data_IF_126461420782
#
_entry.id   IF_126461420782
#
_cell.length_a   1.000
_cell.length_b   1.000
_cell.length_c   1.000
_cell.angle_alpha   90.00
_cell.angle_beta   90.00
_cell.angle_gamma   90.00
#
_symmetry.space_group_name_H-M   'P 1'
#
loop_
_entity.id
_entity.type
_entity.pdbx_description
1 polymer ?
#
# COMPACT_ATOMS: atom_id res chain seq x y z
N UNK A 1 -46.05 10.16 6.10
CA UNK A 1 -45.07 10.51 4.53
C UNK A 1 -43.71 10.61 4.91
N UNK A 2 -43.67 11.24 6.03
CA UNK A 2 -41.74 12.00 6.14
C UNK A 2 -41.14 11.11 7.35
N UNK A 3 -41.92 10.48 7.99
CA UNK A 3 -41.53 9.77 9.01
C UNK A 3 -40.63 8.58 8.45
N UNK A 4 -41.56 7.86 7.23
CA UNK A 4 -41.13 6.49 6.84
C UNK A 4 -39.27 6.84 5.62
N UNK A 5 -39.47 8.03 5.19
CA UNK A 5 -38.52 8.54 4.72
C UNK A 5 -36.63 8.63 5.60
N UNK A 6 -37.18 9.08 6.91
CA UNK A 6 -36.43 9.33 7.91
C UNK A 6 -35.61 7.79 8.53
N UNK A 7 -36.50 6.78 8.78
CA UNK A 7 -36.41 5.45 9.10
C UNK A 7 -35.85 4.44 8.14
N UNK A 8 -35.81 4.98 6.46
CA UNK A 8 -34.96 3.50 5.80
C UNK A 8 -33.76 4.19 5.57
N UNK A 9 -33.20 5.61 5.85
CA UNK A 9 -32.26 6.33 6.05
C UNK A 9 -31.28 5.68 7.11
N UNK A 10 -31.60 5.33 8.28
CA UNK A 10 -30.84 5.31 9.51
C UNK A 10 -29.90 4.29 9.10
N UNK A 11 -30.36 2.87 8.56
CA UNK A 11 -29.97 1.49 8.87
C UNK A 11 -28.76 1.23 7.68
N UNK A 12 -28.20 2.13 6.92
CA UNK A 12 -27.99 2.24 5.82
C UNK A 12 -26.46 3.19 6.09
N UNK A 13 -26.78 3.90 6.84
CA UNK A 13 -25.40 5.08 6.85
C UNK A 13 -24.38 4.25 8.00
N UNK A 14 -24.35 3.35 8.87
CA UNK A 14 -23.21 2.73 10.07
C UNK A 14 -22.60 1.86 9.25
N UNK A 15 -21.77 2.40 7.89
CA UNK A 15 -20.61 1.97 7.83
C UNK A 15 -19.31 1.61 8.91
N UNK A 16 -19.20 0.88 9.10
CA UNK A 16 -18.57 -0.26 10.25
C UNK A 16 -16.79 0.54 9.91
N UNK A 17 -15.66 1.39 10.40
CA UNK A 17 -14.52 1.71 9.65
C UNK A 17 -13.79 0.45 9.08
N UNK A 18 -13.90 -0.34 9.77
CA UNK A 18 -13.34 -1.52 9.26
C UNK A 18 -13.69 -2.19 7.78
N UNK A 19 -15.05 -2.00 7.86
CA UNK A 19 -15.80 -2.45 6.20
C UNK A 19 -15.52 -1.24 5.06
N UNK A 20 -15.56 -0.05 5.94
CA UNK A 20 -14.88 1.10 4.80
C UNK A 20 -13.12 0.80 4.55
N UNK A 21 -12.33 0.63 5.25
CA UNK A 21 -10.97 0.16 5.11
C UNK A 21 -10.87 -0.74 4.48
N UNK A 22 -11.84 -1.59 4.55
CA UNK A 22 -11.38 -3.17 3.28
C UNK A 22 -11.45 -3.09 2.32
N UNK A 23 -12.26 -1.73 1.78
CA UNK A 23 -12.39 -1.30 0.52
C UNK A 23 -11.44 -0.93 -0.18
N UNK A 24 -11.33 -1.66 -1.67
CA UNK A 24 -9.99 -1.46 -2.40
C UNK A 24 -10.04 -0.48 -2.90
N UNK A 25 -8.67 0.72 -3.00
CA UNK A 25 -8.72 1.72 -3.16
C UNK A 25 -7.65 1.73 -4.18
N UNK A 26 -7.75 2.56 -5.98
CA UNK A 26 -6.53 2.76 -6.77
C UNK A 26 -5.57 3.42 -6.48
N UNK A 27 -4.18 2.97 -6.03
CA UNK A 27 -3.03 4.32 -5.44
C UNK A 27 -2.79 4.58 -6.68
N UNK A 28 -2.50 4.02 -8.22
CA UNK A 28 -1.55 4.47 -9.43
C UNK A 28 -2.35 3.53 -9.99
N UNK A 29 -1.60 3.97 -11.26
CA UNK A 29 -2.34 3.32 -12.85
C UNK A 29 -1.44 3.97 -13.92
N UNK A 30 -0.94 2.92 -14.58
CA UNK A 30 -0.27 3.44 -15.72
C UNK A 30 0.14 2.79 -16.76
N UNK A 31 1.00 2.54 -17.94
CA UNK A 31 0.62 1.81 -19.16
C UNK A 31 2.04 0.95 -18.98
N UNK A 32 2.38 -0.44 -19.27
CA UNK A 32 3.10 -1.26 -18.82
C UNK A 32 3.85 -0.92 -20.22
N UNK A 33 4.96 -0.68 -20.98
CA UNK A 33 5.61 -0.82 -22.40
C UNK A 33 6.96 -0.89 -22.69
N UNK A 34 7.57 -1.63 -23.10
CA UNK A 34 8.95 -2.46 -23.42
C UNK A 34 10.00 -1.22 -23.30
N UNK A 35 9.72 0.22 -22.93
CA UNK A 35 10.45 1.04 -22.77
C UNK A 35 10.62 1.17 -21.21
N UNK A 36 9.64 0.72 -20.66
CA UNK A 36 9.75 0.94 -19.20
C UNK A 36 11.20 0.23 -18.08
N UNK A 37 12.01 0.98 -17.94
CA UNK A 37 13.23 0.61 -16.79
C UNK A 37 12.78 -0.12 -15.70
N UNK A 38 13.30 -0.93 -15.48
CA UNK A 38 13.59 -1.06 -13.99
C UNK A 38 13.18 0.02 -12.87
N UNK A 39 11.98 -0.13 -12.20
CA UNK A 39 12.23 1.41 -11.19
C UNK A 39 10.83 2.03 -11.66
N UNK A 40 10.48 2.31 -13.16
CA UNK A 40 9.80 2.88 -13.45
C UNK A 40 8.54 3.64 -12.49
N UNK A 41 7.66 1.98 -11.81
CA UNK A 41 6.78 1.94 -10.86
C UNK A 41 7.11 2.95 -9.53
N UNK A 42 6.61 3.52 -8.90
CA UNK A 42 7.00 4.32 -7.46
C UNK A 42 7.51 2.88 -6.16
N UNK A 43 7.88 3.97 -5.17
CA UNK A 43 7.71 3.08 -4.17
C UNK A 43 6.76 3.68 -3.33
N UNK A 44 6.34 2.68 -3.02
CA UNK A 44 5.49 3.73 -1.34
C UNK A 44 5.21 3.00 -0.15
N UNK A 45 5.88 4.14 0.45
CA UNK A 45 5.66 3.60 2.10
C UNK A 45 4.78 3.51 2.63
N UNK A 46 4.67 2.17 3.55
CA UNK A 46 3.12 2.16 4.02
C UNK A 46 3.45 2.41 5.48
N UNK A 47 2.14 2.73 6.26
CA UNK A 47 0.80 3.02 5.83
C UNK A 47 0.64 4.74 5.22
N UNK A 48 1.60 5.11 5.24
CA UNK A 48 2.05 6.32 5.47
C UNK A 48 1.46 6.67 4.15
N UNK A 49 2.43 6.11 2.93
CA UNK A 49 1.78 6.78 1.55
C UNK A 49 0.08 6.28 0.83
N UNK A 50 -0.31 5.13 2.05
CA UNK A 50 -1.84 4.93 1.48
C UNK A 50 -3.04 6.14 2.20
N UNK A 51 -2.61 6.47 3.82
CA UNK A 51 -3.43 7.74 4.29
C UNK A 51 -3.57 8.67 3.51
N UNK A 52 -2.22 9.16 3.55
CA UNK A 52 -1.70 10.66 2.99
C UNK A 52 -2.14 10.71 1.20
N UNK A 53 -2.13 9.93 1.11
CA UNK A 53 -2.69 9.98 -0.55
C UNK A 53 -4.08 10.12 -1.40
N UNK A 54 -4.86 9.67 -0.09
CA UNK A 54 -6.65 9.29 -0.12
C UNK A 54 -6.82 10.62 1.07
N UNK A 55 -7.47 11.55 0.91
CA UNK A 55 -8.33 12.66 1.76
C UNK A 55 -9.47 11.60 2.37
N UNK A 56 -10.20 10.98 1.70
CA UNK A 56 -11.25 9.91 1.94
C UNK A 56 -10.47 9.15 3.65
N UNK A 57 -9.55 8.16 2.97
CA UNK A 57 -9.31 7.47 4.23
C UNK A 57 -8.88 8.60 5.22
N UNK A 58 -7.69 9.22 5.15
CA UNK A 58 -7.08 10.42 5.91
C UNK A 58 -8.86 11.17 7.22
N UNK A 59 -9.51 11.30 6.85
CA UNK A 59 -10.69 12.19 7.17
C UNK A 59 -11.51 10.70 7.92
N UNK A 60 -11.30 9.81 7.56
CA UNK A 60 -12.01 8.43 8.29
C UNK A 60 -11.28 8.04 9.70
N UNK A 61 -10.14 8.43 9.38
CA UNK A 61 -9.40 7.83 10.35
C UNK A 61 -8.81 9.21 11.62
N UNK A 62 -9.37 10.20 11.09
CA UNK A 62 -9.57 11.43 11.91
C UNK A 62 -10.20 11.50 13.61
N UNK A 63 -9.27 11.50 14.15
CA UNK A 63 -9.93 11.66 15.40
C UNK A 63 -9.59 10.00 16.19
N UNK A 64 -9.06 9.25 15.71
CA UNK A 64 -8.31 8.20 16.03
C UNK A 64 -6.83 8.12 16.52
N UNK A 65 -6.18 7.64 17.17
CA UNK A 65 -4.93 7.84 18.04
C UNK A 65 -4.05 7.02 16.94
N UNK A 66 -4.37 5.65 16.46
CA UNK A 66 -3.56 5.43 15.78
C UNK A 66 -3.92 4.30 14.64
N UNK A 67 -3.71 3.36 14.02
CA UNK A 67 -3.66 2.71 12.90
C UNK A 67 -2.80 1.35 13.00
N UNK A 68 -3.82 -0.16 13.14
CA UNK A 68 -3.04 -0.95 13.36
C UNK A 68 -3.79 -2.31 11.95
N UNK A 69 -2.99 -2.30 10.85
CA UNK A 69 -3.90 -3.75 10.46
C UNK A 69 -2.85 -4.14 9.33
N UNK A 70 -3.33 -5.39 8.91
CA UNK A 70 -2.13 -5.88 7.50
C UNK A 70 -2.64 -5.09 6.50
N UNK A 71 -1.78 -5.20 5.27
CA UNK A 71 -2.30 -4.20 4.04
C UNK A 71 -1.82 -5.06 3.25
N UNK A 72 -3.26 -5.12 1.96
CA UNK A 72 -3.28 -6.34 0.67
C UNK A 72 -2.78 -5.27 -0.21
N UNK A 73 -1.77 -5.41 -0.82
CA UNK A 73 -1.53 -4.88 -2.37
C UNK A 73 -1.82 -5.89 -3.08
N UNK A 74 -2.61 -5.30 -4.14
CA UNK A 74 -3.25 -6.29 -5.49
C UNK A 74 -2.45 -4.97 -6.66
N UNK A 75 -1.69 -5.61 -6.98
CA UNK A 75 -1.08 -5.24 -8.59
C UNK A 75 -2.10 -6.25 -10.06
N UNK A 76 -3.25 -5.44 -10.79
CA UNK A 76 -3.66 -5.81 -11.70
C UNK A 76 -3.39 -5.28 -12.96
N UNK A 77 -3.10 -6.54 -13.73
CA UNK A 77 -2.25 -6.17 -15.09
C UNK A 77 -3.56 -6.39 -16.20
N UNK A 78 -3.60 -5.54 -17.19
CA UNK A 78 -4.32 -6.07 -18.09
C UNK A 78 -3.45 -6.38 -19.54
N UNK A 79 -2.81 -7.13 -19.79
CA UNK A 79 -1.76 -7.40 -20.79
C UNK A 79 -2.56 -8.61 -22.01
N UNK A 80 -1.90 -8.51 -23.01
CA UNK A 80 -2.47 -9.08 -24.40
C UNK A 80 -1.66 -10.60 -23.86
N UNK A 81 -2.20 -11.59 -24.22
CA UNK A 81 -1.95 -13.23 -24.80
C UNK A 81 -0.52 -13.16 -25.01
N UNK A 82 -0.24 -11.67 -26.13
CA UNK A 82 0.92 -12.02 -26.80
C UNK A 82 2.01 -11.47 -25.96
N UNK A 83 1.87 -10.87 -24.89
CA UNK A 83 3.01 -10.53 -24.36
C UNK A 83 3.56 -11.09 -23.56
N UNK A 84 4.64 -10.67 -23.56
CA UNK A 84 5.77 -11.73 -22.70
C UNK A 84 6.35 -11.08 -21.62
N UNK A 85 6.41 -11.28 -20.30
CA UNK A 85 7.16 -10.32 -19.01
C UNK A 85 6.81 -10.72 -17.76
N UNK A 86 7.72 -10.54 -16.67
CA UNK A 86 7.06 -10.55 -15.40
C UNK A 86 7.44 -9.25 -14.86
N UNK A 87 6.48 -9.10 -13.49
CA UNK A 87 6.85 -7.79 -12.71
C UNK A 87 6.39 -9.01 -11.60
N UNK A 88 7.10 -7.82 -10.91
CA UNK A 88 7.27 -8.88 -9.12
C UNK A 88 7.16 -7.45 -8.21
N UNK A 89 6.22 -7.63 -7.22
CA UNK A 89 5.91 -6.85 -6.01
C UNK A 89 6.31 -7.38 -4.81
N UNK A 90 6.94 -6.18 -4.47
CA UNK A 90 8.35 -6.46 -3.31
C UNK A 90 7.94 -5.37 -2.48
N UNK A 91 8.37 -6.23 -1.18
CA UNK A 91 7.90 -5.73 0.01
C UNK A 91 9.66 -5.51 1.09
N UNK A 92 9.93 -4.57 1.32
CA UNK A 92 11.37 -4.01 2.06
C UNK A 92 10.72 -3.67 3.53
N UNK A 93 10.76 -4.27 4.34
CA UNK A 93 10.76 -3.94 5.95
C UNK A 93 11.54 -3.16 6.30
N UNK A 94 10.83 -2.29 7.06
CA UNK A 94 11.48 -1.34 7.76
C UNK A 94 11.62 -1.47 9.42
N UNK A 95 10.73 -2.41 9.83
CA UNK A 95 10.37 -2.32 11.67
C UNK A 95 9.74 -1.53 12.22
N UNK A 96 8.99 -0.11 11.61
CA UNK A 96 8.50 0.98 12.11
C UNK A 96 9.55 1.91 12.20
N UNK A 97 10.56 2.02 11.51
CA UNK A 97 11.60 3.40 11.66
C UNK A 97 10.96 4.63 11.18
N UNK A 98 11.48 5.59 11.11
CA UNK A 98 11.01 6.80 10.79
C UNK A 98 11.42 6.85 9.47
N UNK A 99 11.22 7.85 8.30
CA UNK A 99 11.84 7.54 7.13
C UNK A 99 12.82 7.94 7.15
N UNK A 100 13.28 9.54 7.89
CA UNK A 100 14.22 9.30 7.88
C UNK A 100 15.58 8.84 9.01
N UNK A 101 14.95 7.69 9.44
CA UNK A 101 16.21 6.75 9.96
C UNK A 101 16.58 6.05 8.90
N UNK A 102 15.91 5.75 7.93
CA UNK A 102 16.31 4.56 7.00
C UNK A 102 17.06 5.30 6.32
N UNK A 103 18.25 5.49 5.64
CA UNK A 103 18.98 6.16 5.29
C UNK A 103 18.96 5.46 3.72
N UNK A 104 18.56 6.40 2.64
CA UNK A 104 19.10 5.98 1.53
C UNK A 104 19.99 4.62 0.84
N UNK A 105 21.55 5.27 1.68
CA UNK A 105 22.22 4.19 1.41
C UNK A 105 21.49 2.93 1.79
N UNK A 106 20.50 2.52 3.33
CA UNK A 106 20.17 1.54 3.53
C UNK A 106 19.19 0.44 2.61
N UNK A 107 18.65 1.63 2.33
CA UNK A 107 17.34 1.17 1.43
C UNK A 107 17.78 0.77 0.11
N UNK A 108 18.84 1.07 -0.71
CA UNK A 108 19.63 0.81 -2.01
C UNK A 108 20.35 -0.29 -1.60
N UNK A 109 21.25 -0.64 -0.64
CA UNK A 109 21.76 -1.97 -0.38
C UNK A 109 21.00 -2.87 -0.14
N UNK A 110 19.92 -2.96 0.16
CA UNK A 110 18.30 -3.88 -0.04
C UNK A 110 17.63 -4.08 -1.40
N UNK A 111 17.60 -2.96 -1.98
CA UNK A 111 17.10 -2.93 -3.53
C UNK A 111 17.34 -2.52 -4.75
N UNK A 112 18.80 -2.20 -4.75
CA UNK A 112 19.69 -1.66 -6.23
C UNK A 112 19.94 -2.41 -7.13
N UNK A 113 19.55 -4.17 -7.18
CA UNK A 113 19.49 -5.02 -7.78
C UNK A 113 18.62 -5.73 -7.71
N UNK A 114 18.25 -6.49 -8.87
CA UNK A 114 17.01 -7.64 -9.21
C UNK A 114 17.26 -9.07 -8.61
N UNK A 115 18.24 -9.60 -8.28
CA UNK A 115 19.05 -10.38 -7.18
C UNK A 115 18.41 -10.20 -5.93
N UNK A 116 18.61 -8.87 -4.95
CA UNK A 116 18.34 -8.60 -3.79
C UNK A 116 17.40 -8.06 -3.37
N UNK A 117 16.38 -8.05 -4.38
CA UNK A 117 15.02 -7.83 -4.32
C UNK A 117 14.17 -9.08 -4.47
N UNK A 118 14.08 -10.08 -5.32
CA UNK A 118 14.02 -11.19 -5.14
C UNK A 118 14.06 -12.14 -3.97
N UNK A 119 15.05 -11.65 -3.04
CA UNK A 119 15.16 -12.09 -1.53
C UNK A 119 14.05 -11.83 -0.73
N UNK A 120 13.23 -10.43 -0.91
CA UNK A 120 12.64 -10.00 -0.40
C UNK A 120 11.41 -10.79 -0.55
N UNK A 121 10.34 -10.28 0.86
CA UNK A 121 9.08 -10.89 0.53
C UNK A 121 8.14 -10.17 -0.83
N UNK A 122 7.76 -10.81 -1.56
CA UNK A 122 7.62 -10.65 -3.21
C UNK A 122 5.96 -11.69 -3.70
N UNK A 123 5.40 -10.98 -4.95
CA UNK A 123 4.35 -11.82 -5.70
C UNK A 123 4.78 -11.24 -6.65
N UNK A 124 4.98 -12.38 -7.76
CA UNK A 124 5.59 -12.27 -9.13
C UNK A 124 3.87 -12.65 -10.17
N UNK A 125 3.75 -11.47 -11.11
CA UNK A 125 2.73 -11.68 -11.73
C UNK A 125 3.36 -11.84 -13.76
N UNK A 126 3.49 -13.35 -14.45
CA UNK A 126 3.35 -13.55 -15.49
C UNK A 126 2.40 -12.59 -16.40
N UNK A 127 2.69 -12.10 -17.39
CA UNK A 127 2.03 -10.98 -17.95
C UNK A 127 1.29 -12.13 -19.22
N UNK A 128 1.84 -13.76 -18.95
CA UNK A 128 1.24 -14.42 -19.92
C UNK A 128 0.20 -15.33 -19.82
N UNK A 129 0.00 -15.21 -18.34
CA UNK A 129 -0.44 -16.07 -17.89
C UNK A 129 -1.46 -15.42 -16.50
N UNK A 130 -1.01 -14.77 -15.93
CA UNK A 130 -1.67 -14.04 -14.69
C UNK A 130 -2.46 -12.59 -15.33
N UNK A 131 -3.33 -12.09 -14.32
CA UNK A 131 -3.58 -11.12 -14.61
C UNK A 131 -3.77 -9.95 -13.10
N UNK A 132 -3.44 -10.72 -12.00
CA UNK A 132 -4.00 -10.32 -10.55
C UNK A 132 -2.49 -10.92 -9.99
N UNK A 133 -1.64 -10.34 -9.52
CA UNK A 133 -0.87 -10.08 -8.21
C UNK A 133 -1.60 -9.75 -6.69
N UNK A 134 -1.17 -10.38 -5.62
CA UNK A 134 -1.82 -10.01 -4.02
C UNK A 134 -0.03 -10.00 -3.20
N UNK A 135 -0.15 -8.95 -2.45
CA UNK A 135 0.90 -9.36 -1.34
C UNK A 135 0.57 -8.78 -0.12
N UNK A 136 0.37 -9.54 0.24
CA UNK A 136 -0.16 -9.40 2.07
C UNK A 136 1.26 -8.43 2.67
N UNK A 137 1.07 -7.66 3.33
CA UNK A 137 2.13 -6.45 4.27
C UNK A 137 1.34 -6.99 5.53
N UNK A 138 2.01 -8.08 6.55
CA UNK A 138 1.71 -8.03 7.99
C UNK A 138 2.09 -6.46 8.88
N UNK A 139 1.41 -5.96 9.90
CA UNK A 139 2.08 -5.29 10.62
C UNK A 139 2.94 -5.50 11.81
N UNK A 140 4.12 -5.64 11.30
CA UNK A 140 5.45 -5.74 11.93
C UNK A 140 6.35 -4.24 11.97
N UNK A 141 6.30 -3.89 13.49
CA UNK A 141 7.05 -2.73 14.17
C UNK A 141 7.20 -2.78 15.22
N UNK A 142 8.33 -2.15 15.47
CA UNK A 142 8.76 -1.79 17.09
C UNK A 142 7.82 -1.38 18.52
N UNK A 143 6.39 -0.37 17.41
CA UNK A 143 5.27 -0.47 17.73
C UNK A 143 4.30 -0.51 18.15
N UNK A 144 2.81 -0.64 18.79
CA UNK A 144 1.78 -1.44 18.77
C UNK A 144 0.82 -1.20 18.07
N UNK A 145 1.05 0.60 17.35
CA UNK A 145 0.56 1.05 16.24
C UNK A 145 1.23 1.61 15.63
N UNK A 146 0.76 2.41 14.13
CA UNK A 146 1.12 3.73 13.46
C UNK A 146 0.08 4.75 14.14
N UNK A 147 0.77 5.70 14.58
CA UNK A 147 0.40 6.91 14.89
C UNK A 147 0.10 7.84 13.43
N UNK A 148 -1.48 8.05 14.40
CA UNK A 148 -2.20 9.12 13.54
C UNK A 148 -2.12 10.39 13.53
N UNK A 149 -1.90 10.91 14.84
CA UNK A 149 -2.18 12.31 15.15
C UNK A 149 -0.83 12.71 15.28
N UNK A 150 -0.36 14.17 14.78
CA UNK A 150 0.69 15.00 15.69
C UNK A 150 1.99 14.76 14.82
N UNK A 151 2.02 13.97 13.64
CA UNK A 151 3.18 13.78 13.09
C UNK A 151 3.43 14.53 12.00
N UNK A 152 4.80 15.24 11.98
CA UNK A 152 4.87 16.06 10.70
C UNK A 152 5.71 14.96 9.60
N UNK A 153 5.58 15.40 7.89
CA UNK A 153 5.89 14.71 7.01
C UNK A 153 7.37 13.51 7.25
N UNK A 154 8.36 14.77 8.37
CA UNK A 154 9.45 13.70 8.19
C UNK A 154 9.85 13.37 9.40
N UNK A 155 9.13 12.66 10.26
CA UNK A 155 8.93 12.22 11.64
C UNK A 155 8.04 11.15 11.72
N UNK A 156 7.80 10.25 10.63
CA UNK A 156 7.00 9.20 10.86
C UNK A 156 7.12 8.06 11.06
N UNK A 157 6.87 7.61 12.45
CA UNK A 157 7.20 6.74 13.31
C UNK A 157 6.22 5.47 13.03
N UNK A 158 6.66 3.95 12.92
CA UNK A 158 5.83 3.14 13.11
C UNK A 158 5.18 2.76 11.54
N UNK A 159 6.28 3.31 10.67
CA UNK A 159 6.12 2.79 8.85
C UNK A 159 6.81 1.33 8.62
N UNK A 160 5.82 0.56 8.23
CA UNK A 160 5.72 -1.35 8.01
C UNK A 160 6.77 -1.18 6.64
N UNK A 161 7.75 -0.07 6.03
CA UNK A 161 8.29 -0.35 4.63
C UNK A 161 7.48 -0.01 3.82
N UNK A 162 7.91 -0.21 3.04
CA UNK A 162 8.13 0.40 0.88
C UNK A 162 7.47 -1.13 -0.01
N UNK A 163 6.47 -0.97 -0.17
CA UNK A 163 6.34 -1.53 -1.31
C UNK A 163 6.98 -0.79 -2.66
N UNK A 164 6.95 -1.55 -3.39
CA UNK A 164 8.02 -1.33 -4.95
C UNK A 164 7.59 -2.69 -5.86
N UNK A 165 7.23 -2.31 -6.91
CA UNK A 165 7.34 -2.75 -8.48
C UNK A 165 7.87 -2.55 -9.40
N UNK A 166 8.77 -3.96 -9.53
CA UNK A 166 9.34 -4.10 -10.74
C UNK A 166 8.83 -4.64 -11.75
#
# INVERSE_FOLDING_TARGET
MLQQIYDSSSDNFNQDIKAFLAKPVIIDSGNLGPANTVGTFGSYLMPYGLINSFNTVSNKLDGFLGFRATMVFRLTINANPFQQGRYMVTWTPTGGAAENAVSTAHLNSHIYTLVQRSTLPRVEVDLACDTVGELRVPFISKYNFYPLAGQSSAEKFGNLGYVSIF
#
